data_IF_844227369766
#
_entry.id   IF_844227369766
#
_cell.length_a   1.000
_cell.length_b   1.000
_cell.length_c   1.000
_cell.angle_alpha   90.00
_cell.angle_beta   90.00
_cell.angle_gamma   90.00
#
_symmetry.space_group_name_H-M   'P 1'
#
loop_
_entity.id
_entity.type
_entity.pdbx_description
1 polymer ?
#
# COMPACT_ATOMS: atom_id res chain seq x y z
N UNK A 1 -21.88 -4.16 -1.14
CA UNK A 1 -22.47 -3.52 0.16
C UNK A 1 -21.20 -2.73 0.66
N UNK A 2 -21.06 -1.67 1.10
CA UNK A 2 -19.93 -0.56 1.28
C UNK A 2 -19.48 -0.15 2.50
N UNK A 3 -18.72 0.17 3.03
CA UNK A 3 -17.95 0.31 4.44
C UNK A 3 -19.29 2.02 5.08
N UNK A 4 -19.87 2.07 3.86
CA UNK A 4 -21.25 3.38 4.79
C UNK A 4 -22.11 2.63 4.31
N UNK A 5 -22.34 1.04 4.83
CA UNK A 5 -23.14 0.60 5.40
C UNK A 5 -23.06 0.10 6.59
N UNK A 6 -21.97 -0.09 7.12
CA UNK A 6 -21.94 -0.63 8.46
C UNK A 6 -22.21 0.45 9.61
N UNK A 7 -22.51 -0.02 10.21
CA UNK A 7 -23.57 0.14 11.64
C UNK A 7 -21.98 1.01 12.62
N UNK A 8 -21.83 2.30 13.37
CA UNK A 8 -20.93 3.30 13.56
C UNK A 8 -20.36 2.55 14.76
N UNK A 9 -21.31 1.89 15.68
CA UNK A 9 -20.34 0.53 16.76
C UNK A 9 -19.35 -0.69 16.28
N UNK A 10 -19.65 -1.18 14.49
CA UNK A 10 -18.96 -2.08 14.07
C UNK A 10 -17.87 -1.41 13.15
N UNK A 11 -17.93 -0.09 12.93
CA UNK A 11 -16.81 0.90 12.48
C UNK A 11 -15.61 1.21 13.05
N UNK A 12 -14.37 0.50 13.03
CA UNK A 12 -13.08 1.17 13.71
C UNK A 12 -12.74 2.25 12.68
N UNK A 13 -12.78 3.51 12.77
CA UNK A 13 -12.11 4.42 12.35
C UNK A 13 -10.88 5.27 13.05
N UNK A 14 -9.83 5.50 11.93
CA UNK A 14 -8.41 5.82 12.74
C UNK A 14 -7.61 6.80 11.50
N UNK A 15 -6.84 7.39 12.18
CA UNK A 15 -5.38 7.89 11.55
C UNK A 15 -4.33 7.41 11.04
N UNK A 16 -3.86 7.57 10.11
CA UNK A 16 -2.17 7.59 10.06
C UNK A 16 -1.47 8.54 9.47
N UNK A 17 -0.37 8.90 9.84
CA UNK A 17 0.43 10.18 9.29
C UNK A 17 1.61 9.51 8.42
N UNK A 18 2.07 9.75 7.04
CA UNK A 18 3.16 9.27 6.35
C UNK A 18 3.65 10.52 5.72
N UNK A 19 5.31 10.69 5.62
CA UNK A 19 5.85 11.61 5.73
C UNK A 19 6.42 11.20 3.75
N UNK A 20 4.90 11.01 3.10
CA UNK A 20 5.19 10.93 1.58
C UNK A 20 3.89 11.75 0.77
N UNK A 21 4.22 12.08 -0.47
CA UNK A 21 2.47 13.00 -1.09
C UNK A 21 1.75 11.49 -1.41
N UNK A 22 0.77 11.68 -1.54
CA UNK A 22 -0.44 10.97 -1.52
C UNK A 22 -0.21 10.04 -2.82
N UNK A 23 0.09 10.71 -3.59
CA UNK A 23 0.43 9.28 -5.08
C UNK A 23 1.28 8.32 -4.80
N UNK A 24 2.43 8.71 -4.59
CA UNK A 24 3.21 7.80 -3.75
C UNK A 24 2.80 6.61 -2.85
N UNK A 25 2.23 7.08 -1.68
CA UNK A 25 1.36 6.10 -0.73
C UNK A 25 0.03 5.72 -1.30
N UNK A 26 -0.87 6.06 -2.39
CA UNK A 26 -1.71 5.66 -2.99
C UNK A 26 -1.11 4.21 -4.08
N UNK A 27 -0.01 4.78 -4.68
CA UNK A 27 0.46 3.71 -6.13
C UNK A 27 0.99 2.66 -4.82
N UNK A 28 1.67 2.41 -3.59
CA UNK A 28 2.41 1.49 -2.89
C UNK A 28 0.80 0.40 -2.80
N UNK A 29 -0.18 0.57 -2.46
CA UNK A 29 -1.24 -0.05 -2.32
C UNK A 29 -1.80 -0.81 -4.23
N UNK A 30 -1.61 -0.76 -4.93
CA UNK A 30 -2.24 -0.65 -6.14
C UNK A 30 -0.47 -1.56 -6.96
N UNK A 31 0.61 -1.01 -6.92
CA UNK A 31 1.65 -1.43 -7.49
C UNK A 31 2.41 -3.01 -6.71
N UNK A 32 2.28 -4.14 -7.12
CA UNK A 32 2.47 -5.15 -6.64
C UNK A 32 4.15 -5.38 -6.46
N UNK A 33 5.09 -4.62 -7.00
CA UNK A 33 6.22 -4.39 -6.41
C UNK A 33 6.53 -3.98 -5.56
N UNK A 34 5.43 -3.05 -5.08
CA UNK A 34 5.93 -2.61 -3.94
C UNK A 34 4.91 -2.85 -2.54
N UNK A 35 3.74 -3.30 -2.87
CA UNK A 35 2.89 -4.26 -1.76
C UNK A 35 3.10 -4.99 -1.36
N UNK A 36 4.28 -5.97 -1.18
CA UNK A 36 4.66 -7.20 -1.33
C UNK A 36 6.14 -6.98 -0.39
N UNK A 37 6.50 -5.47 -0.07
CA UNK A 37 7.50 -5.23 1.19
C UNK A 37 6.93 -4.96 2.19
N UNK A 38 5.81 -4.53 2.01
CA UNK A 38 5.27 -3.22 3.64
C UNK A 38 3.64 -4.23 4.03
N UNK A 39 2.94 -5.00 2.88
CA UNK A 39 1.64 -5.44 3.11
C UNK A 39 1.88 -6.58 4.37
N UNK A 40 0.87 -6.21 5.50
CA UNK A 40 0.42 -7.51 6.35
C UNK A 40 1.27 -6.88 7.65
N UNK A 41 0.56 -7.12 8.93
CA UNK A 41 1.34 -7.03 10.59
C UNK A 41 2.61 -7.58 10.39
N UNK A 42 3.44 -7.02 11.64
CA UNK A 42 4.64 -7.11 11.88
C UNK A 42 4.08 -9.24 12.43
N UNK A 43 5.43 -10.15 11.72
CA UNK A 43 5.62 -11.31 12.35
C UNK A 43 4.95 -11.64 10.83
N UNK A 44 4.74 -11.22 9.78
CA UNK A 44 3.48 -11.93 8.81
C UNK A 44 4.76 -11.05 7.53
N UNK A 45 4.81 -12.03 6.12
CA UNK A 45 5.76 -11.29 5.12
C UNK A 45 4.76 -11.95 4.02
N UNK A 46 3.87 -10.72 3.34
CA UNK A 46 3.51 -11.51 2.00
C UNK A 46 4.57 -11.15 0.95
N UNK A 47 3.74 -12.70 -0.06
CA UNK A 47 4.84 -13.22 -1.02
C UNK A 47 4.95 -12.57 -2.22
N UNK A 48 5.66 -12.89 -2.85
CA UNK A 48 5.93 -12.28 -4.47
C UNK A 48 4.40 -13.48 -5.30
N UNK A 49 4.93 -14.90 -5.03
CA UNK A 49 4.08 -15.69 -5.54
C UNK A 49 2.65 -16.37 -5.35
N UNK A 50 1.90 -15.85 -6.13
CA UNK A 50 0.45 -16.03 -6.40
C UNK A 50 0.15 -14.76 -6.07
N UNK A 51 0.86 -13.38 -5.86
CA UNK A 51 0.13 -11.94 -5.56
C UNK A 51 -0.37 -11.54 -6.62
N UNK A 52 -1.15 -11.04 -6.43
CA UNK A 52 -2.57 -10.53 -7.67
C UNK A 52 -3.30 -9.39 -7.21
N UNK A 53 -2.58 -7.97 -7.77
CA UNK A 53 -3.48 -6.99 -8.09
C UNK A 53 -4.17 -6.17 -9.69
N UNK A 54 -5.38 -6.21 -9.62
CA UNK A 54 -5.94 -6.08 -10.69
C UNK A 54 -6.73 -4.61 -10.46
N UNK A 55 -6.04 -3.29 -10.51
CA UNK A 55 -5.98 -1.92 -10.07
C UNK A 55 -7.19 -1.37 -11.37
N UNK A 56 -8.67 -2.18 -11.17
CA UNK A 56 -9.64 -1.37 -11.30
C UNK A 56 -10.90 -2.40 -10.70
N UNK A 57 -11.84 -1.32 -10.43
CA UNK A 57 -13.34 -1.34 -9.93
C UNK A 57 -13.49 -3.02 -9.80
N UNK A 58 -14.07 -3.32 -9.37
CA UNK A 58 -14.55 -5.00 -9.50
C UNK A 58 -12.81 -5.86 -9.71
N UNK A 59 -11.99 -5.38 -9.87
CA UNK A 59 -10.97 -6.27 -9.77
C UNK A 59 -10.31 -7.01 -8.76
N UNK A 60 -9.77 -8.04 -8.89
CA UNK A 60 -9.02 -8.71 -7.16
C UNK A 60 -8.00 -8.33 -6.68
N UNK A 61 -7.94 -8.09 -5.68
CA UNK A 61 -6.57 -8.06 -4.66
C UNK A 61 -6.06 -9.47 -4.00
N UNK A 62 -5.66 -10.51 -4.45
CA UNK A 62 -4.95 -11.28 -3.64
C UNK A 62 -3.52 -11.37 -3.00
N UNK A 63 -3.46 -12.07 -1.67
CA UNK A 63 -1.97 -11.73 -0.95
C UNK A 63 -2.04 -13.03 -0.07
N UNK A 64 -1.00 -13.47 -0.91
CA UNK A 64 -0.31 -14.26 0.47
C UNK A 64 0.72 -14.35 1.55
N UNK A 65 0.41 -14.58 2.90
CA UNK A 65 1.46 -14.07 3.65
C UNK A 65 1.67 -15.51 4.35
N UNK A 66 3.20 -15.48 5.38
CA UNK A 66 3.59 -16.37 6.06
C UNK A 66 3.99 -15.71 7.05
N UNK A 67 3.76 -16.27 8.37
CA UNK A 67 4.36 -16.04 9.43
C UNK A 67 6.28 -16.19 9.68
N UNK A 68 6.77 -15.03 9.99
CA UNK A 68 8.38 -15.00 10.14
C UNK A 68 8.78 -16.54 11.39
N UNK A 69 7.83 -16.77 11.76
CA UNK A 69 8.50 -17.59 12.82
C UNK A 69 7.92 -18.99 13.13
N UNK A 70 7.00 -18.88 11.86
CA UNK A 70 6.40 -20.52 11.83
C UNK A 70 6.01 -20.42 10.16
N UNK A 71 6.94 -20.90 9.30
CA UNK A 71 6.90 -20.93 7.73
C UNK A 71 5.55 -22.05 7.34
N UNK A 72 5.31 -22.85 8.43
CA UNK A 72 3.86 -23.65 7.78
C UNK A 72 2.95 -22.66 8.02
N UNK A 73 2.94 -21.97 8.90
CA UNK A 73 1.38 -20.91 9.23
C UNK A 73 1.36 -19.80 8.17
N UNK A 74 -0.02 -19.70 7.58
CA UNK A 74 0.34 -19.48 6.18
C UNK A 74 -1.02 -19.09 6.07
N UNK A 75 -1.40 -17.59 5.61
CA UNK A 75 -2.57 -16.60 5.38
C UNK A 75 -2.95 -16.15 4.06
N UNK A 76 -4.00 -16.38 3.33
CA UNK A 76 -4.64 -15.92 1.74
C UNK A 76 -5.38 -14.87 2.51
N UNK A 77 -5.24 -13.36 1.97
CA UNK A 77 -6.70 -12.09 1.61
C UNK A 77 -7.00 -12.18 0.68
N UNK A 78 -7.89 -12.74 0.33
CA UNK A 78 -8.49 -11.67 -1.24
C UNK A 78 -9.83 -11.04 -0.91
N UNK A 79 -9.48 -10.16 -1.82
CA UNK A 79 -10.42 -8.37 -1.81
C UNK A 79 -10.59 -8.26 -3.34
N UNK A 80 -11.91 -7.71 -3.26
CA UNK A 80 -12.12 -6.82 -4.42
C UNK A 80 -12.17 -5.06 -4.15
N UNK A 81 -11.89 -4.56 -5.16
CA UNK A 81 -11.59 -3.32 -5.37
C UNK A 81 -13.15 -2.66 -5.59
N UNK A 82 -13.93 -2.05 -4.77
CA UNK A 82 -14.90 -1.15 -5.01
C UNK A 82 -15.01 -0.06 -5.43
N UNK A 83 -14.26 0.45 -5.04
CA UNK A 83 -13.64 2.52 -5.42
C UNK A 83 -11.86 2.58 -5.55
N UNK A 84 -12.00 3.09 -6.40
CA UNK A 84 -10.10 3.78 -6.89
C UNK A 84 -10.78 5.19 -7.29
N UNK A 85 -10.46 5.78 -6.53
CA UNK A 85 -10.35 7.52 -6.64
C UNK A 85 -9.01 7.76 -6.58
N UNK A 86 -8.07 7.47 -7.74
CA UNK A 86 -6.59 8.12 -8.09
C UNK A 86 -6.43 8.93 -6.73
N UNK A 87 -5.38 8.84 -5.75
CA UNK A 87 -4.65 9.38 -5.47
C UNK A 87 -5.64 10.01 -3.67
N UNK A 88 -6.46 10.12 -4.05
CA UNK A 88 -8.03 9.93 -2.76
C UNK A 88 -8.72 9.04 -1.91
N UNK A 89 -8.92 7.91 -2.56
CA UNK A 89 -9.29 6.68 -1.93
C UNK A 89 -9.42 5.20 -2.26
N UNK A 90 -9.39 4.54 -1.53
CA UNK A 90 -9.23 3.16 -1.94
C UNK A 90 -10.43 2.34 -1.34
N UNK A 91 -11.39 1.54 -1.46
CA UNK A 91 -12.46 0.93 -0.75
C UNK A 91 -11.96 -0.74 -1.85
N UNK A 92 -12.33 -1.48 -0.45
CA UNK A 92 -11.97 -2.93 -0.56
C UNK A 92 -13.25 -3.88 -0.52
N UNK A 93 -13.73 -5.13 -0.41
CA UNK A 93 -14.49 -5.67 0.47
C UNK A 93 -13.62 -7.00 0.18
N UNK A 94 -12.98 -7.71 1.37
CA UNK A 94 -12.05 -8.47 2.10
C UNK A 94 -12.72 -9.46 2.53
N UNK A 95 -12.54 -10.73 2.06
CA UNK A 95 -12.77 -12.00 2.79
C UNK A 95 -11.74 -12.30 3.48
N UNK A 96 -12.12 -12.43 4.95
CA UNK A 96 -11.30 -12.84 6.27
C UNK A 96 -10.91 -14.27 6.08
N UNK A 97 -9.65 -14.62 6.67
CA UNK A 97 -9.17 -15.94 6.58
C UNK A 97 -9.93 -16.78 7.60
N UNK A 98 -9.93 -18.08 7.49
CA UNK A 98 -10.51 -18.78 8.23
C UNK A 98 -9.54 -19.55 8.94
N UNK A 99 -9.86 -20.35 9.85
CA UNK A 99 -9.18 -21.35 10.91
C UNK A 99 -7.76 -22.07 10.34
N UNK A 100 -7.61 -22.37 8.77
CA UNK A 100 -7.07 -22.74 7.97
C UNK A 100 -5.67 -21.86 6.92
N UNK A 101 -6.04 -20.71 7.31
CA UNK A 101 -5.76 -19.50 6.01
C UNK A 101 -6.42 -19.26 5.13
N UNK A 102 -7.12 -19.71 5.10
CA UNK A 102 -7.90 -19.94 3.50
C UNK A 102 -9.07 -18.71 3.79
N UNK A 103 -9.75 -18.20 2.17
CA UNK A 103 -10.54 -17.12 2.46
C UNK A 103 -11.88 -17.49 2.85
N UNK A 104 -12.75 -16.96 3.67
CA UNK A 104 -13.81 -17.28 4.12
C UNK A 104 -15.12 -16.63 3.35
N UNK A 105 -15.89 -16.65 3.70
CA UNK A 105 -17.64 -15.85 3.28
C UNK A 105 -17.97 -14.59 4.25
N UNK A 106 -16.56 -14.56 5.19
CA UNK A 106 -17.45 -13.34 5.86
C UNK A 106 -16.25 -12.28 5.23
N UNK A 107 -16.73 -11.09 5.32
CA UNK A 107 -16.74 -9.60 4.46
C UNK A 107 -16.19 -8.49 5.40
N UNK A 108 -15.19 -7.52 5.30
CA UNK A 108 -14.96 -6.79 5.77
C UNK A 108 -15.02 -5.71 4.80
N UNK A 109 -15.19 -4.38 5.25
CA UNK A 109 -15.23 -3.25 3.78
C UNK A 109 -14.40 -2.80 4.24
N UNK A 110 -12.75 -2.38 3.93
CA UNK A 110 -11.93 -1.38 4.27
C UNK A 110 -11.74 -0.21 3.31
N UNK A 111 -11.65 1.05 3.83
CA UNK A 111 -11.61 2.46 3.31
C UNK A 111 -10.74 3.11 3.60
N UNK A 112 -9.74 3.79 2.92
CA UNK A 112 -8.48 4.42 3.00
C UNK A 112 -8.69 5.72 2.09
N UNK A 113 -8.68 7.03 2.60
CA UNK A 113 -8.47 8.54 1.98
C UNK A 113 -7.57 8.84 2.42
N UNK A 114 -6.86 9.45 1.23
CA UNK A 114 -5.60 10.35 1.65
C UNK A 114 -5.72 11.89 1.93
N UNK A 115 -5.09 12.05 2.11
CA UNK A 115 -5.34 13.61 2.53
C UNK A 115 -4.08 14.26 2.54
N UNK A 116 -4.08 15.20 1.82
CA UNK A 116 -2.02 16.02 1.43
C UNK A 116 -2.77 16.86 3.11
N UNK A 117 -1.82 16.85 3.94
CA UNK A 117 -1.24 17.70 5.13
C UNK A 117 0.38 17.62 5.34
N UNK A 118 0.04 18.73 6.16
CA UNK A 118 1.79 19.19 7.24
C UNK A 118 1.67 17.74 8.08
N UNK A 119 2.93 17.11 8.01
CA UNK A 119 3.01 15.66 8.99
C UNK A 119 4.72 16.01 9.57
N UNK A 120 5.43 15.10 10.21
CA UNK A 120 6.65 15.53 10.82
C UNK A 120 7.20 13.97 9.82
N UNK A 121 8.60 14.44 8.93
CA UNK A 121 9.05 14.08 8.37
C UNK A 121 10.61 14.05 8.81
N UNK A 122 11.84 12.83 8.29
CA UNK A 122 12.81 12.49 9.49
C UNK A 122 13.58 14.02 8.48
N UNK A 123 13.23 15.16 7.97
CA UNK A 123 13.85 16.26 7.76
C UNK A 123 13.29 17.51 9.03
N UNK A 124 12.13 17.00 9.38
CA UNK A 124 11.24 18.02 10.35
C UNK A 124 10.38 17.94 10.24
N UNK A 125 9.06 19.41 10.29
CA UNK A 125 7.55 18.99 9.63
C UNK A 125 7.57 19.36 8.01
N UNK A 126 7.14 19.07 6.95
CA UNK A 126 7.66 18.91 5.81
C UNK A 126 5.84 18.65 4.95
N UNK A 127 5.77 18.68 4.10
CA UNK A 127 4.21 18.52 3.20
C UNK A 127 4.09 16.54 3.39
N UNK A 128 3.06 15.95 3.28
CA UNK A 128 3.16 14.49 3.23
C UNK A 128 1.09 14.32 3.27
N UNK A 129 0.67 12.84 4.05
CA UNK A 129 -0.03 12.22 3.33
C UNK A 129 -0.83 12.07 4.84
N UNK A 130 -1.94 12.20 5.82
CA UNK A 130 -2.79 11.74 6.42
C UNK A 130 -3.81 10.60 5.75
N UNK A 131 -3.98 9.38 6.25
CA UNK A 131 -4.43 8.44 5.47
C UNK A 131 -5.75 8.41 6.69
N UNK A 132 -6.99 8.40 6.32
CA UNK A 132 -8.05 7.94 7.04
C UNK A 132 -8.59 6.45 6.58
N UNK A 133 -8.47 5.31 7.98
CA UNK A 133 -8.62 4.10 7.86
C UNK A 133 -9.87 3.94 8.01
N UNK A 134 -10.97 3.09 7.57
CA UNK A 134 -12.57 2.71 8.01
C UNK A 134 -12.38 1.21 7.67
N UNK A 135 -12.68 0.79 8.91
CA UNK A 135 -12.99 -0.90 8.85
C UNK A 135 -14.09 -1.31 9.60
N UNK A 136 -15.00 -2.46 8.96
CA UNK A 136 -15.89 -2.90 8.96
C UNK A 136 -17.34 -3.96 8.35
N UNK A 137 -17.61 -4.77 8.74
CA UNK A 137 -18.40 -4.60 9.92
C UNK A 137 -17.30 -5.78 10.91
N UNK A 138 -16.69 -5.05 12.35
CA UNK A 138 -16.44 -6.03 13.52
C UNK A 138 -16.86 -5.65 14.80
N UNK A 139 -16.64 -6.81 15.87
CA UNK A 139 -16.95 -6.55 17.03
C UNK A 139 -16.22 -5.25 17.62
N UNK A 140 -16.48 -4.16 18.55
CA UNK A 140 -16.10 -3.28 19.06
C UNK A 140 -14.87 -3.76 19.89
N UNK A 141 -14.97 -5.15 20.65
CA UNK A 141 -13.84 -5.74 21.38
C UNK A 141 -12.95 -6.05 20.54
N UNK A 142 -12.35 -6.28 19.46
CA UNK A 142 -11.06 -6.18 18.64
C UNK A 142 -10.77 -5.10 17.94
N UNK A 143 -11.03 -3.83 17.82
CA UNK A 143 -10.81 -2.36 17.17
C UNK A 143 -9.66 -2.15 17.76
N UNK A 144 -9.11 -2.74 18.60
CA UNK A 144 -8.20 -2.43 19.84
C UNK A 144 -6.56 -2.98 18.61
N UNK A 145 -7.27 -4.15 18.79
CA UNK A 145 -6.16 -5.31 18.27
C UNK A 145 -6.38 -4.68 16.59
N UNK A 146 -7.21 -4.92 15.85
CA UNK A 146 -7.12 -4.39 14.69
C UNK A 146 -6.62 -3.21 14.05
N UNK A 147 -6.92 -2.04 15.09
CA UNK A 147 -5.85 -0.82 15.14
C UNK A 147 -4.32 -0.75 15.37
N UNK A 148 -3.73 -1.87 16.24
CA UNK A 148 -2.75 -1.91 16.34
C UNK A 148 -1.83 -3.20 15.80
N UNK A 149 -2.51 -4.02 14.65
CA UNK A 149 -2.01 -5.01 13.33
C UNK A 149 -1.62 -3.72 12.47
N UNK A 150 -2.64 -3.01 12.35
CA UNK A 150 -2.41 -1.60 11.27
C UNK A 150 -1.86 -0.96 11.07
N UNK A 151 -1.67 -0.58 12.37
CA UNK A 151 -0.40 0.38 12.83
C UNK A 151 1.27 -0.22 12.55
N UNK A 152 1.31 -1.35 12.80
CA UNK A 152 2.43 -2.45 13.11
C UNK A 152 2.76 -2.35 10.74
N UNK A 153 1.52 -2.89 10.30
CA UNK A 153 1.73 -3.05 8.85
C UNK A 153 2.36 -1.26 8.11
N UNK A 154 1.91 -0.21 8.73
CA UNK A 154 2.09 1.20 8.02
C UNK A 154 3.57 1.69 8.54
N UNK A 155 3.81 0.87 9.66
CA UNK A 155 5.42 1.86 10.18
C UNK A 155 6.31 1.05 9.02
N UNK A 156 6.08 -0.37 8.05
CA UNK A 156 6.64 -0.63 7.23
C UNK A 156 6.42 0.15 5.81
N UNK A 157 5.44 0.48 5.60
CA UNK A 157 4.90 1.54 4.67
C UNK A 157 5.69 2.84 4.62
N UNK A 158 5.77 3.08 5.86
CA UNK A 158 6.75 4.23 6.15
C UNK A 158 8.37 4.09 5.74
N UNK A 159 8.61 3.14 6.30
CA UNK A 159 10.30 2.90 6.13
C UNK A 159 10.30 2.45 4.06
N UNK A 160 9.44 1.58 3.47
CA UNK A 160 9.55 1.58 2.19
C UNK A 160 9.48 2.69 1.39
N UNK A 161 8.44 3.90 2.10
CA UNK A 161 8.62 5.14 1.60
C UNK A 161 9.61 5.57 1.69
N UNK A 162 10.43 5.72 3.01
CA UNK A 162 11.47 7.22 3.26
C UNK A 162 12.91 6.03 2.43
N UNK A 163 13.02 4.58 2.30
CA UNK A 163 14.11 4.47 1.51
C UNK A 163 13.84 4.74 -0.37
N UNK A 164 13.00 5.47 -0.42
CA UNK A 164 12.99 6.23 -2.11
C UNK A 164 13.06 7.29 -2.27
N UNK A 165 13.08 8.20 -0.42
CA UNK A 165 13.37 9.57 -1.40
C UNK A 165 14.78 9.94 -1.76
N UNK A 166 16.00 8.66 -1.61
CA UNK A 166 17.10 9.06 -1.71
C UNK A 166 17.21 9.45 -3.75
N UNK A 167 17.55 10.72 -3.57
CA UNK A 167 17.73 11.40 -5.15
C UNK A 167 18.57 11.10 -6.23
N UNK A 168 19.26 9.69 -6.03
CA UNK A 168 20.30 8.89 -6.62
C UNK A 168 19.56 8.31 -7.94
N UNK A 169 18.11 8.29 -8.41
CA UNK A 169 17.93 7.08 -9.22
C UNK A 169 17.13 7.76 -10.80
N UNK A 170 16.97 9.04 -10.73
CA UNK A 170 16.28 10.09 -11.76
C UNK A 170 17.10 10.66 -12.71
N UNK A 171 18.84 10.89 -12.62
CA UNK A 171 19.67 11.59 -13.90
C UNK A 171 19.98 10.69 -14.02
N UNK A 172 19.77 9.70 -14.89
CA UNK A 172 20.63 9.20 -16.10
C UNK A 172 20.06 9.25 -17.55
N UNK A 173 19.91 10.49 -17.76
CA UNK A 173 19.60 10.77 -19.48
C UNK A 173 20.86 10.67 -20.07
N UNK A 174 21.35 9.57 -20.94
CA UNK A 174 22.22 9.83 -21.70
C UNK A 174 22.72 11.16 -22.39
N UNK A 175 24.05 11.92 -21.72
CA UNK A 175 24.49 12.83 -22.99
C UNK A 175 24.77 12.29 -24.39
N UNK A 176 24.07 12.91 -25.13
CA UNK A 176 24.24 12.71 -26.66
C UNK A 176 25.40 13.41 -26.92
N UNK A 177 26.52 12.60 -27.23
CA UNK A 177 28.05 13.61 -27.69
C UNK A 177 27.55 13.65 -28.64
N UNK A 178 27.12 15.38 -28.89
CA UNK A 178 27.10 15.71 -30.29
C UNK A 178 28.44 16.87 -30.93
N UNK A 179 28.67 15.44 -31.78
CA UNK A 179 30.07 15.90 -32.79
C UNK A 179 29.94 16.46 -34.30
N UNK A 180 30.21 17.75 -33.28
CA UNK A 180 30.01 18.60 -34.48
C UNK A 180 30.46 18.46 -36.12
N UNK A 181 30.73 18.98 -36.96
CA UNK A 181 30.94 18.77 -38.35
C UNK A 181 32.61 19.90 -38.54
N UNK A 182 33.55 19.32 -39.17
CA UNK A 182 34.40 19.82 -40.36
C UNK A 182 35.83 19.45 -40.24
N UNK A 183 36.41 18.78 -41.24
CA UNK A 183 37.26 19.38 -42.37
C UNK A 183 37.85 18.28 -42.98
N UNK A 184 37.79 18.12 -44.72
CA UNK A 184 38.63 18.33 -45.67
C UNK A 184 39.58 19.27 -46.01
N UNK A 185 40.45 19.22 -46.78
CA UNK A 185 41.15 18.33 -47.31
C UNK A 185 42.91 18.03 -47.58
N UNK A 186 43.37 17.58 -48.82
CA UNK A 186 43.56 17.68 -49.81
C UNK A 186 44.15 16.24 -49.90
N UNK A 187 44.80 16.26 -51.57
CA UNK A 187 45.28 15.18 -52.03
C UNK A 187 46.72 14.71 -52.38
N UNK A 188 47.16 13.70 -53.10
CA UNK A 188 48.39 13.50 -53.29
C UNK A 188 48.27 12.01 -54.17
#
# INVERSE_FOLDING_TARGET
>A
MSVTKVPDEELLVFDHEIAADPKRVFTAYLDPSQLHRWYGPAGWQAQTDGLVVESVVGGIQRVRMVNDFDPGATCVLQSRFLAIEPYHELEYAEQLPNHLGEPSDILVYSRFRFHPETVITPEGVGEGTRITVEIGPMPPNVHEEVRTSWRSTFARLDALLTEHDDPEQEDASPEQTDDGPGQAPDPR
#
